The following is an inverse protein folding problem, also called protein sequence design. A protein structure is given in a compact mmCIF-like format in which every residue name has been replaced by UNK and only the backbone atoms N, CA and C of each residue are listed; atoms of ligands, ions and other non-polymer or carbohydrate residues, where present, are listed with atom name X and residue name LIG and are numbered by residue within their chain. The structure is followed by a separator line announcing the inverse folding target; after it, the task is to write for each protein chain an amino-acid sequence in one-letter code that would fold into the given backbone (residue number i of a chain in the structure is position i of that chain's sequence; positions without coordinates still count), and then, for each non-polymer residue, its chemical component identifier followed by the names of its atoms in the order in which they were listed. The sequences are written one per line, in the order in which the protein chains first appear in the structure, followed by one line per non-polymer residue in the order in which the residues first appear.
data_IF_673531380762
#
_entry.id   IF_673531380762
#
_cell.length_a   1.000
_cell.length_b   1.000
_cell.length_c   1.000
_cell.angle_alpha   90.00
_cell.angle_beta   90.00
_cell.angle_gamma   90.00
#
_symmetry.space_group_name_H-M   'P 1'
#
loop_
_entity.id
_entity.type
_entity.pdbx_description
1 polymer ?
#
# COMPACT_ATOMS: atom_id res chain seq x y z
N UNK A 1 -15.90 8.26 -35.95
CA UNK A 1 -15.92 7.62 -34.38
C UNK A 1 -14.92 8.05 -33.61
N UNK A 2 -15.10 9.02 -32.84
CA UNK A 2 -14.22 9.38 -32.02
C UNK A 2 -13.82 7.82 -30.96
N UNK A 3 -12.43 7.98 -31.05
CA UNK A 3 -12.08 6.46 -29.99
C UNK A 3 -11.86 6.93 -29.06
N UNK A 4 -13.17 7.45 -27.92
CA UNK A 4 -12.37 6.95 -26.21
C UNK A 4 -11.20 5.99 -25.87
N UNK A 5 -9.90 7.25 -25.42
CA UNK A 5 -9.27 6.39 -24.63
C UNK A 5 -10.29 5.36 -23.61
N UNK A 6 -9.21 4.43 -23.71
CA UNK A 6 -9.96 2.93 -22.08
C UNK A 6 -9.71 4.01 -20.78
N UNK A 7 -10.61 4.17 -19.92
CA UNK A 7 -10.72 4.97 -18.95
C UNK A 7 -9.82 4.05 -17.86
N UNK A 8 -9.07 4.75 -17.20
CA UNK A 8 -7.99 4.34 -16.24
C UNK A 8 -8.92 4.04 -15.19
N UNK A 9 -8.55 2.96 -14.45
CA UNK A 9 -8.95 2.22 -13.31
C UNK A 9 -9.10 3.41 -12.20
N UNK A 10 -9.98 3.28 -11.24
CA UNK A 10 -10.08 3.79 -9.99
C UNK A 10 -9.07 3.86 -9.16
N UNK A 11 -8.54 4.80 -8.65
CA UNK A 11 -7.39 4.17 -7.77
C UNK A 11 -7.59 4.60 -6.17
N UNK A 12 -7.66 3.48 -5.59
CA UNK A 12 -8.34 3.71 -4.10
C UNK A 12 -7.10 3.49 -2.89
N UNK A 13 -6.17 4.09 -2.33
CA UNK A 13 -5.34 4.24 -1.57
C UNK A 13 -5.97 4.35 -0.03
N UNK A 14 -5.49 3.25 0.91
CA UNK A 14 -6.05 3.51 2.23
C UNK A 14 -4.80 3.69 2.84
N UNK A 15 -4.35 4.80 3.20
CA UNK A 15 -3.41 4.89 4.61
C UNK A 15 -3.76 4.32 6.15
N UNK A 16 -3.17 3.41 6.79
CA UNK A 16 -3.44 2.87 8.29
C UNK A 16 -3.27 3.78 8.80
N UNK A 17 -2.35 5.08 8.71
CA UNK A 17 -1.64 6.12 9.53
C UNK A 17 -1.08 5.23 11.04
N UNK A 18 -1.03 5.45 11.96
CA UNK A 18 -0.77 4.17 13.28
C UNK A 18 -1.81 4.47 13.97
N UNK A 19 -3.51 3.98 13.42
CA UNK A 19 -4.04 3.35 14.36
C UNK A 19 -4.18 2.14 14.71
N UNK A 20 -3.36 1.43 13.75
CA UNK A 20 -3.76 -0.34 14.38
C UNK A 20 -2.64 -0.55 14.17
N UNK A 21 -2.69 -1.35 15.04
CA UNK A 21 -1.67 -2.74 15.81
C UNK A 21 -1.34 -3.61 14.63
N UNK A 22 -0.14 -4.68 14.70
CA UNK A 22 0.05 -5.58 13.81
C UNK A 22 -1.05 -6.42 13.59
N UNK A 23 -1.63 -6.96 14.84
CA UNK A 23 -2.18 -8.01 15.17
C UNK A 23 -4.03 -7.74 14.23
N UNK A 24 -3.58 -6.59 14.36
CA UNK A 24 -4.82 -5.77 14.06
C UNK A 24 -4.83 -5.02 12.60
N UNK A 25 -4.05 -4.93 12.50
CA UNK A 25 -3.22 -4.40 10.78
C UNK A 25 -3.62 -5.87 9.97
N UNK A 26 -2.78 -7.10 9.91
CA UNK A 26 -3.07 -8.42 9.41
C UNK A 26 -4.94 -8.86 9.29
N UNK A 27 -5.54 -8.71 10.39
CA UNK A 27 -6.68 -9.42 10.52
C UNK A 27 -7.57 -8.01 9.36
N UNK A 28 -7.52 -6.95 9.09
CA UNK A 28 -7.60 -6.05 8.21
C UNK A 28 -7.32 -5.99 6.83
N UNK A 29 -6.15 -6.22 6.80
CA UNK A 29 -5.55 -6.78 5.62
C UNK A 29 -6.39 -8.17 4.95
N UNK A 30 -6.57 -9.00 5.41
CA UNK A 30 -7.26 -10.14 5.86
C UNK A 30 -8.86 -10.21 5.06
N UNK A 31 -9.39 -9.16 5.93
CA UNK A 31 -10.85 -8.71 5.28
C UNK A 31 -11.17 -7.81 4.11
N UNK A 32 -9.70 -7.08 4.10
CA UNK A 32 -9.68 -6.48 2.92
C UNK A 32 -9.54 -7.44 1.55
N UNK A 33 -8.78 -8.56 1.35
CA UNK A 33 -8.50 -9.54 0.44
C UNK A 33 -9.21 -10.11 0.08
N UNK A 34 -10.71 -10.54 0.97
CA UNK A 34 -11.72 -11.14 0.75
C UNK A 34 -12.68 -10.21 -0.29
N UNK A 35 -12.53 -8.73 0.63
CA UNK A 35 -13.44 -7.61 -0.47
C UNK A 35 -13.08 -8.06 -2.06
N UNK A 36 -11.52 -7.77 -2.34
CA UNK A 36 -10.75 -7.98 -3.55
C UNK A 36 -10.90 -8.75 -3.98
N UNK A 37 -11.39 -10.26 -3.40
CA UNK A 37 -11.57 -11.14 -4.19
C UNK A 37 -13.34 -11.34 -4.90
N UNK A 38 -13.86 -10.51 -3.99
CA UNK A 38 -15.45 -10.94 -4.39
C UNK A 38 -16.23 -9.56 -5.00
N UNK A 39 -15.53 -8.47 -5.07
CA UNK A 39 -16.11 -7.04 -5.33
C UNK A 39 -16.24 -7.58 -6.62
N UNK A 40 -17.12 -6.87 -7.57
CA UNK A 40 -17.26 -6.99 -8.93
C UNK A 40 -15.78 -6.26 -9.54
N UNK A 41 -15.94 -5.22 -9.14
CA UNK A 41 -14.75 -3.94 -9.92
C UNK A 41 -13.35 -3.93 -9.95
N UNK A 42 -13.18 -4.75 -8.47
CA UNK A 42 -11.61 -5.14 -8.53
C UNK A 42 -11.28 -6.22 -9.09
N UNK A 43 -12.31 -7.59 -9.35
CA UNK A 43 -12.13 -7.93 -10.10
C UNK A 43 -12.01 -8.35 -11.62
N UNK A 44 -12.86 -7.13 -12.09
CA UNK A 44 -12.48 -6.82 -13.35
C UNK A 44 -11.67 -5.76 -13.76
N UNK A 45 -10.85 -5.59 -12.56
CA UNK A 45 -9.51 -4.31 -13.23
C UNK A 45 -9.93 -2.66 -12.65
N UNK A 46 -10.89 -2.97 -12.94
CA UNK A 46 -11.48 -1.66 -12.82
C UNK A 46 -10.94 -0.59 -11.74
N UNK A 47 -10.99 -1.12 -10.31
CA UNK A 47 -10.16 -1.03 -9.40
C UNK A 47 -8.77 -1.25 -8.93
N UNK A 48 -7.76 -0.21 -8.75
CA UNK A 48 -6.78 -0.60 -8.35
C UNK A 48 -6.44 -0.31 -6.72
N UNK A 49 -6.07 -0.89 -5.90
CA UNK A 49 -5.90 -0.99 -4.77
C UNK A 49 -4.70 -1.15 -3.61
N UNK A 50 -4.40 0.18 -3.00
CA UNK A 50 -3.18 0.14 -2.51
C UNK A 50 -3.29 0.39 -0.75
N UNK A 51 -2.46 -0.12 -0.21
CA UNK A 51 -2.60 0.03 1.51
C UNK A 51 -1.28 0.44 2.03
N UNK A 52 -1.21 1.40 2.48
CA UNK A 52 0.05 1.72 3.39
C UNK A 52 -0.09 1.81 4.93
N UNK A 53 0.14 0.65 5.42
CA UNK A 53 0.61 -0.28 6.84
C UNK A 53 1.57 0.39 7.54
N UNK A 54 1.70 0.10 8.59
CA UNK A 54 2.98 0.81 9.49
C UNK A 54 4.35 -0.21 8.77
N UNK A 55 5.13 0.78 8.90
CA UNK A 55 6.45 -0.62 8.85
C UNK A 55 6.59 -1.77 9.00
N UNK A 56 6.09 -2.09 10.57
CA UNK A 56 6.09 -2.91 11.03
C UNK A 56 5.40 -4.20 10.63
N UNK A 57 4.68 -3.94 9.52
CA UNK A 57 3.29 -4.19 8.98
C UNK A 57 3.01 -4.83 7.91
N UNK A 58 4.34 -4.08 6.80
CA UNK A 58 4.35 -4.26 5.38
C UNK A 58 4.69 -5.94 5.07
N UNK A 59 5.43 -6.13 5.76
CA UNK A 59 5.79 -7.95 5.25
C UNK A 59 4.60 -8.46 5.22
N UNK A 60 3.86 -8.58 6.30
CA UNK A 60 3.03 -9.01 6.24
C UNK A 60 1.76 -9.06 5.16
N UNK A 61 1.71 -7.52 5.25
CA UNK A 61 0.46 -7.13 4.34
C UNK A 61 1.02 -7.92 3.07
N UNK A 62 1.96 -7.26 2.38
CA UNK A 62 2.44 -7.79 0.64
C UNK A 62 2.05 -9.60 1.05
N UNK A 63 2.44 -10.41 1.92
CA UNK A 63 1.87 -11.51 1.60
C UNK A 63 0.82 -12.03 1.78
N UNK A 64 -0.53 -10.83 2.48
CA UNK A 64 -1.84 -11.53 2.41
C UNK A 64 -2.40 -10.96 1.12
N UNK A 65 -1.57 -9.63 0.48
CA UNK A 65 -2.68 -8.74 0.07
C UNK A 65 -2.37 -9.30 -1.53
N UNK A 66 -1.00 -10.15 -1.76
CA UNK A 66 -0.57 -10.73 -3.21
C UNK A 66 -1.13 -11.31 -4.15
N UNK A 67 -1.43 -10.13 -5.21
CA UNK A 67 -2.09 -10.04 -6.54
C UNK A 67 -3.63 -9.74 -6.55
N UNK A 68 -3.81 -9.03 -5.06
CA UNK A 68 -5.27 -8.20 -4.81
C UNK A 68 -4.92 -6.92 -4.62
N UNK A 69 -3.91 -6.33 -4.03
CA UNK A 69 -3.60 -5.11 -3.35
C UNK A 69 -1.86 -5.06 -3.51
N UNK A 70 -1.95 -3.78 -4.52
CA UNK A 70 -0.15 -3.18 -3.85
C UNK A 70 -0.39 -2.86 -2.18
N UNK A 71 1.25 -2.80 -1.82
CA UNK A 71 1.26 -2.49 -0.77
C UNK A 71 2.80 -0.89 -0.64
N UNK A 72 2.32 -0.74 0.41
CA UNK A 72 3.60 0.64 0.45
C UNK A 72 3.55 1.01 1.87
N UNK A 73 4.42 1.73 1.70
CA UNK A 73 4.49 2.51 3.03
C UNK A 73 4.20 3.76 3.52
N UNK A 74 4.04 4.48 5.00
CA UNK A 74 3.66 5.66 4.65
C UNK A 74 4.31 7.06 4.80
N UNK A 75 5.66 7.08 4.83
CA UNK A 75 6.77 7.54 4.64
C UNK A 75 8.40 6.65 3.64
N UNK A 76 9.16 7.60 3.84
CA UNK A 76 10.16 6.98 3.14
C UNK A 76 11.94 8.33 3.37
N UNK A 77 12.78 7.99 3.96
CA UNK A 77 13.99 8.64 4.10
C UNK A 77 14.58 9.19 2.71
N UNK A 78 14.49 10.11 2.90
CA UNK A 78 15.28 10.75 1.60
C UNK A 78 16.37 10.23 0.51
N UNK A 79 17.63 9.74 1.51
CA UNK A 79 18.70 9.01 1.20
C UNK A 79 18.50 7.62 0.99
N UNK A 80 19.12 6.72 0.29
CA UNK A 80 18.78 5.54 -0.80
C UNK A 80 19.70 4.58 1.29
N UNK A 81 20.88 4.80 1.75
CA UNK A 81 21.55 4.28 2.68
C UNK A 81 22.09 5.63 3.36
N UNK A 82 22.52 4.90 4.85
CA UNK A 82 23.84 5.75 5.61
C UNK A 82 23.66 5.46 6.99
N UNK A 83 23.98 6.80 7.43
CA UNK A 83 23.74 6.52 9.40
C UNK A 83 22.82 7.16 10.01
N UNK A 84 21.49 7.25 9.13
CA UNK A 84 19.64 7.66 9.40
C UNK A 84 19.28 6.68 10.32
N UNK A 85 19.63 6.53 11.65
CA UNK A 85 19.05 6.13 12.82
C UNK A 85 17.23 6.41 13.34
N UNK A 86 16.72 5.44 12.49
CA UNK A 86 14.80 5.62 13.20
C UNK A 86 14.29 5.47 11.31
N UNK A 87 15.24 6.02 10.38
CA UNK A 87 14.63 6.29 9.01
C UNK A 87 14.64 4.89 8.26
N UNK A 88 14.01 4.24 7.44
CA UNK A 88 13.58 3.67 6.39
C UNK A 88 13.65 3.86 5.01
N UNK A 89 14.73 3.54 4.17
CA UNK A 89 14.94 3.77 3.16
C UNK A 89 13.61 2.95 1.78
N UNK A 90 13.39 4.08 0.17
CA UNK A 90 12.59 3.33 -0.44
C UNK A 90 13.19 2.07 -0.91
N UNK A 91 14.87 1.76 -1.25
CA UNK A 91 15.41 0.46 -0.83
C UNK A 91 14.76 -0.60 -0.17
N UNK A 92 14.76 -0.46 0.91
CA UNK A 92 14.27 -1.00 1.94
C UNK A 92 12.76 -1.75 1.82
N UNK A 93 11.87 -0.80 1.61
CA UNK A 93 10.67 -0.78 1.22
C UNK A 93 10.37 -1.50 -0.29
N UNK A 94 11.49 -1.58 -0.66
CA UNK A 94 10.86 -2.36 -2.59
C UNK A 94 11.46 -3.49 -1.81
N UNK A 95 12.90 -3.78 -1.38
CA UNK A 95 13.01 -5.05 -1.07
C UNK A 95 12.02 -6.16 0.11
N UNK A 96 11.21 -5.64 0.76
CA UNK A 96 10.05 -6.53 1.34
C UNK A 96 8.82 -6.25 0.35
N UNK A 97 8.70 -6.13 -0.87
CA UNK A 97 7.47 -6.16 -1.51
C UNK A 97 6.70 -4.83 -2.16
N UNK A 98 7.36 -3.59 -1.08
CA UNK A 98 6.15 -2.28 -1.35
C UNK A 98 6.64 -1.81 -2.33
N UNK A 99 5.29 -1.36 -3.52
CA UNK A 99 5.48 -0.63 -4.62
C UNK A 99 4.93 0.71 -4.35
N UNK A 100 4.50 0.94 -3.33
CA UNK A 100 4.14 2.38 -2.95
C UNK A 100 4.98 2.93 -1.83
N UNK A 101 4.51 4.85 -2.16
CA UNK A 101 5.20 5.27 -1.01
C UNK A 101 4.53 6.59 -0.58
N UNK A 102 3.80 7.00 0.35
CA UNK A 102 3.00 8.22 0.97
C UNK A 102 4.09 9.29 1.18
N UNK A 103 4.36 10.38 0.45
CA UNK A 103 5.21 11.65 0.83
C UNK A 103 4.43 12.93 1.23
N UNK A 104 4.32 13.39 2.18
CA UNK A 104 4.41 14.89 2.72
C UNK A 104 2.62 14.65 2.96
N UNK A 105 2.28 13.86 3.57
CA UNK A 105 1.08 13.85 4.38
C UNK A 105 1.01 14.88 5.34
N UNK A 106 -0.26 15.45 5.31
CA UNK A 106 -0.18 16.74 6.28
C UNK A 106 -0.24 16.61 7.86
N UNK A 107 0.17 15.36 7.99
CA UNK A 107 0.52 15.39 9.50
C UNK A 107 2.34 14.92 9.92
N UNK A 108 2.67 15.26 8.62
CA UNK A 108 4.47 15.19 8.39
C UNK A 108 4.44 16.73 8.39
N UNK A 109 4.15 17.37 8.12
CA UNK A 109 4.48 18.76 7.38
C UNK A 109 4.13 19.53 8.47
#
# INVERSE_FOLDING_TARGET
MPVHPPARPAFVGVSLKMYLGHAETVAWCRAVADVARAHPVTRAGEAELVVLPSYLSVPAAVGILDGLAAVGAQDLATEDVGAFTGEVSGGQIRELGGAFVEVGHAERR
#
